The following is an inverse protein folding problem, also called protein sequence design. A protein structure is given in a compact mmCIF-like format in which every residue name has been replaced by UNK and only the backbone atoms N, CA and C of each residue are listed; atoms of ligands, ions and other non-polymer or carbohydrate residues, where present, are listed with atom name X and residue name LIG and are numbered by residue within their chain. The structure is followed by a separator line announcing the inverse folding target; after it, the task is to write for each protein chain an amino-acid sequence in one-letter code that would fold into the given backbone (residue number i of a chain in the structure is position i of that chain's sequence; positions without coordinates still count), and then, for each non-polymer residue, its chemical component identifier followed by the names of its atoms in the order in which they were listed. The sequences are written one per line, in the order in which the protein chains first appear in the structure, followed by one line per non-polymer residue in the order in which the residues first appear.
data_IF_030572905559
#
_entry.id   IF_030572905559
#
_cell.length_a   1.000
_cell.length_b   1.000
_cell.length_c   1.000
_cell.angle_alpha   90.00
_cell.angle_beta   90.00
_cell.angle_gamma   90.00
#
_symmetry.space_group_name_H-M   'P 1'
#
loop_
_entity.id
_entity.type
_entity.pdbx_description
1 polymer ?
#
# COMPACT_ATOMS: atom_id res chain seq x y z
N UNK A 1 -1.49 -12.71 -9.53
CA UNK A 1 -2.72 -12.40 -8.83
C UNK A 1 -3.49 -13.00 -6.97
N UNK A 2 -2.40 -13.68 -6.64
CA UNK A 2 -2.91 -13.18 -5.27
C UNK A 2 -2.42 -12.44 -4.18
N UNK A 3 -2.01 -11.40 -4.66
CA UNK A 3 -1.26 -10.85 -3.14
C UNK A 3 -2.04 -8.97 -3.44
N UNK A 4 -1.88 -8.71 -4.63
CA UNK A 4 -2.82 -8.02 -4.41
C UNK A 4 -3.94 -7.84 -3.89
N UNK A 5 -5.08 -8.94 -4.24
CA UNK A 5 -6.43 -9.36 -3.39
C UNK A 5 -5.88 -9.24 -1.97
N UNK A 6 -4.81 -10.28 -1.27
CA UNK A 6 -4.72 -9.93 -0.11
C UNK A 6 -4.57 -9.01 0.69
N UNK A 7 -3.71 -8.08 -0.10
CA UNK A 7 -3.45 -6.57 0.36
C UNK A 7 -5.11 -5.66 0.47
N UNK A 8 -5.47 -5.75 -0.21
CA UNK A 8 -7.28 -5.32 -0.59
C UNK A 8 -8.11 -6.06 0.68
N UNK A 9 -8.06 -6.81 0.78
CA UNK A 9 -8.64 -7.80 2.20
C UNK A 9 -8.14 -7.17 3.36
N UNK A 10 -6.59 -6.56 3.50
CA UNK A 10 -6.19 -6.65 4.57
C UNK A 10 -6.35 -5.46 5.19
N UNK A 11 -6.69 -3.94 3.65
CA UNK A 11 -7.18 -2.85 3.51
C UNK A 11 -8.19 -2.83 4.09
N UNK A 12 -8.88 -3.45 3.55
CA UNK A 12 -10.74 -3.39 4.31
C UNK A 12 -11.12 -3.71 5.49
N UNK A 13 -10.24 -5.18 6.11
CA UNK A 13 -10.64 -5.40 7.05
C UNK A 13 -9.87 -4.51 8.47
N UNK A 14 -8.75 -4.08 8.39
CA UNK A 14 -8.03 -3.22 9.57
C UNK A 14 -8.27 -1.67 9.47
N UNK A 15 -8.46 -1.37 7.73
CA UNK A 15 -8.48 0.47 7.93
C UNK A 15 -10.15 1.23 7.80
N UNK A 16 -11.03 0.23 7.17
CA UNK A 16 -12.50 0.62 6.89
C UNK A 16 -12.14 1.60 5.96
N UNK A 17 -11.92 1.79 5.22
CA UNK A 17 -11.56 3.13 4.15
C UNK A 17 -12.53 3.54 3.61
N UNK A 18 -13.07 4.87 3.52
CA UNK A 18 -13.97 5.28 2.52
C UNK A 18 -13.37 5.25 1.17
N UNK A 19 -12.29 5.11 0.86
CA UNK A 19 -11.33 4.97 -0.55
C UNK A 19 -10.07 3.88 -0.60
N UNK A 20 -9.97 3.60 -1.14
CA UNK A 20 -8.39 2.68 -0.92
C UNK A 20 -8.34 1.99 -2.73
N UNK A 21 -6.98 2.26 -2.88
CA UNK A 21 -6.19 1.51 -4.25
C UNK A 21 -5.28 0.70 -4.43
N UNK A 22 -5.19 -0.16 -5.12
CA UNK A 22 -3.62 -1.22 -4.64
C UNK A 22 -3.41 -1.29 -6.48
N UNK A 23 -2.29 -0.67 -6.36
CA UNK A 23 -1.79 -0.75 -8.37
C UNK A 23 -0.09 -1.48 -7.87
N UNK A 24 -0.31 -2.32 -8.75
CA UNK A 24 1.02 -2.97 -9.17
C UNK A 24 1.85 -2.20 -10.17
N UNK A 25 2.74 -1.56 -9.52
CA UNK A 25 3.80 -1.08 -10.57
C UNK A 25 5.10 -2.15 -10.70
N UNK A 26 5.00 -2.74 -10.63
CA UNK A 26 6.44 -3.76 -11.02
C UNK A 26 7.01 -3.55 -12.48
N UNK A 27 5.86 -3.79 -13.04
CA UNK A 27 6.22 -3.56 -14.80
C UNK A 27 6.86 -2.62 -14.85
N UNK A 28 6.76 -1.05 -14.37
CA UNK A 28 7.06 0.17 -14.65
C UNK A 28 8.43 0.34 -14.54
N UNK A 29 8.96 -0.98 -14.25
CA UNK A 29 11.11 -1.01 -13.48
C UNK A 29 11.29 -1.81 -14.25
N UNK A 30 10.86 -2.33 -15.36
CA UNK A 30 11.25 -2.95 -16.76
C UNK A 30 12.86 -2.53 -17.15
N UNK A 31 14.04 -3.05 -17.00
CA UNK A 31 15.20 -2.49 -17.30
C UNK A 31 16.58 -2.00 -16.65
N UNK A 32 16.08 -2.14 -15.01
CA UNK A 32 17.13 -1.79 -13.96
C UNK A 32 17.98 -3.10 -13.81
N UNK A 33 19.58 -3.37 -13.34
CA UNK A 33 20.15 -4.45 -14.12
C UNK A 33 20.08 -5.51 -13.06
N UNK A 34 19.11 -5.41 -12.20
CA UNK A 34 18.64 -6.83 -10.94
C UNK A 34 17.13 -7.59 -11.29
N UNK A 35 16.25 -7.13 -13.11
CA UNK A 35 14.98 -6.91 -12.70
C UNK A 35 15.14 -8.63 -13.00
N UNK A 36 14.06 -9.28 -12.34
CA UNK A 36 13.62 -10.65 -12.56
C UNK A 36 12.20 -10.26 -13.31
N UNK A 37 12.10 -10.98 -14.45
CA UNK A 37 10.82 -11.48 -15.27
C UNK A 37 9.71 -12.21 -13.85
N UNK A 38 8.22 -11.46 -13.79
CA UNK A 38 7.55 -11.78 -12.88
C UNK A 38 7.41 -11.98 -11.26
N UNK A 39 8.19 -10.79 -11.31
CA UNK A 39 7.84 -10.41 -9.52
C UNK A 39 7.15 -9.23 -9.46
N UNK A 40 5.93 -9.72 -8.40
CA UNK A 40 5.08 -8.64 -8.26
C UNK A 40 6.44 -7.99 -7.15
N UNK A 41 7.15 -7.19 -7.46
CA UNK A 41 7.99 -6.60 -6.14
C UNK A 41 7.66 -4.99 -5.88
N UNK A 42 6.72 -4.31 -6.33
CA UNK A 42 6.34 -2.77 -6.38
C UNK A 42 5.43 -2.71 -6.05
N UNK A 43 4.64 -2.06 -5.36
CA UNK A 43 2.69 -1.92 -5.61
C UNK A 43 3.28 -0.42 -4.33
N UNK A 44 1.90 0.62 -5.17
CA UNK A 44 1.46 1.92 -4.83
C UNK A 44 0.13 1.78 -4.04
N UNK A 45 -0.12 1.67 -3.11
CA UNK A 45 -1.06 1.77 -1.88
C UNK A 45 -1.54 3.39 -1.80
N UNK A 46 -2.76 3.72 -1.89
CA UNK A 46 -3.79 4.73 -1.40
C UNK A 46 -4.77 4.21 -0.27
N UNK A 47 -5.00 4.98 0.68
CA UNK A 47 -5.97 4.58 1.70
C UNK A 47 -6.39 5.81 2.32
N UNK A 48 -7.44 6.18 1.61
CA UNK A 48 -8.29 7.30 2.89
C UNK A 48 -9.35 6.51 3.61
N UNK A 49 -8.96 7.18 4.89
CA UNK A 49 -9.61 6.38 6.09
C UNK A 49 -9.45 7.75 7.40
N UNK A 50 -10.79 7.37 8.18
CA UNK A 50 -10.84 8.43 9.24
C UNK A 50 -9.62 7.39 10.57
N UNK A 51 -9.82 6.49 10.48
CA UNK A 51 -8.51 6.13 11.14
C UNK A 51 -7.64 6.75 11.45
N UNK A 52 -6.59 7.60 10.17
CA UNK A 52 -5.80 8.56 10.26
C UNK A 52 -5.90 9.75 10.64
N UNK A 53 -6.87 10.04 11.42
CA UNK A 53 -7.49 11.41 12.04
C UNK A 53 -6.25 11.54 12.89
N UNK A 54 -6.14 12.63 13.26
CA UNK A 54 -4.88 12.75 14.46
C UNK A 54 -3.32 12.10 14.76
N UNK A 55 -3.47 11.25 13.60
CA UNK A 55 -2.11 10.46 13.35
C UNK A 55 -1.70 11.57 12.33
N UNK A 56 0.17 11.00 12.97
CA UNK A 56 0.94 12.04 11.80
C UNK A 56 1.35 10.83 10.52
N UNK A 57 2.37 11.50 9.51
CA UNK A 57 2.62 10.82 8.35
C UNK A 57 3.34 9.62 8.94
N UNK A 58 3.98 10.06 9.58
CA UNK A 58 5.34 8.36 10.67
C UNK A 58 4.06 7.38 10.80
N UNK A 59 3.15 8.20 11.87
CA UNK A 59 2.47 7.36 12.65
C UNK A 59 1.47 5.90 11.43
N UNK A 60 0.84 7.08 10.70
CA UNK A 60 0.30 6.31 9.56
C UNK A 60 1.24 5.01 8.71
N UNK A 61 2.14 5.50 8.03
CA UNK A 61 3.14 4.88 7.34
C UNK A 61 3.55 3.31 8.67
N UNK A 62 3.51 3.79 9.66
CA UNK A 62 4.19 2.89 10.52
C UNK A 62 3.22 1.24 10.44
N UNK A 63 1.64 1.99 10.73
CA UNK A 63 0.68 1.21 10.99
C UNK A 63 0.38 0.26 9.42
N UNK A 64 0.01 0.86 8.42
CA UNK A 64 0.46 0.22 7.39
C UNK A 64 1.37 -0.59 7.02
N UNK A 65 2.82 -0.40 7.21
CA UNK A 65 3.78 -1.22 7.47
C UNK A 65 3.44 -2.14 8.10
N UNK A 66 3.37 -2.03 9.31
CA UNK A 66 2.84 -3.47 10.30
C UNK A 66 1.67 -4.25 9.86
N UNK A 67 1.00 -3.89 9.12
CA UNK A 67 -0.32 -4.64 8.67
C UNK A 67 0.11 -5.67 7.21
N UNK A 68 0.96 -5.07 6.28
CA UNK A 68 1.39 -5.62 5.34
C UNK A 68 3.07 -6.45 5.57
N UNK A 69 3.84 -6.65 6.63
CA UNK A 69 4.55 -6.51 7.02
C UNK A 69 4.91 -8.31 6.72
N UNK A 70 3.49 -8.66 6.97
CA UNK A 70 3.40 -10.61 6.92
C UNK A 70 3.35 -10.69 5.31
N UNK A 71 2.86 -9.93 4.31
CA UNK A 71 3.37 -9.73 2.82
C UNK A 71 4.48 -9.69 2.49
N UNK A 72 5.15 -8.53 3.43
CA UNK A 72 6.54 -8.22 3.21
C UNK A 72 7.66 -9.61 2.79
N UNK A 73 7.83 -10.20 4.49
CA UNK A 73 8.21 -11.40 4.40
C UNK A 73 8.57 -12.01 3.35
N UNK A 74 7.39 -12.22 2.15
CA UNK A 74 7.13 -13.27 0.78
C UNK A 74 7.87 -12.19 -0.17
N UNK A 75 8.67 -11.88 -0.56
CA UNK A 75 9.63 -10.76 -1.56
C UNK A 75 8.82 -10.09 -2.37
N UNK A 76 8.24 -9.08 -1.24
CA UNK A 76 8.07 -7.49 -1.60
C UNK A 76 9.45 -6.93 -1.46
N UNK A 77 9.67 -5.89 -2.25
CA UNK A 77 10.83 -5.46 -2.54
C UNK A 77 10.55 -3.73 -1.92
N UNK A 78 9.37 -3.19 -2.35
CA UNK A 78 9.25 -1.59 -1.95
C UNK A 78 7.36 -1.48 -2.10
N UNK A 79 7.23 -0.88 -1.60
CA UNK A 79 5.59 -0.26 -1.49
C UNK A 79 5.65 1.15 -1.67
N UNK A 80 5.13 1.87 -2.21
CA UNK A 80 4.75 3.36 -1.60
C UNK A 80 3.09 3.35 -1.34
N UNK A 81 3.52 3.83 0.11
CA UNK A 81 2.00 4.06 0.94
C UNK A 81 1.96 5.23 0.90
N UNK A 82 0.34 5.78 0.78
CA UNK A 82 -0.31 7.41 0.15
C UNK A 82 -1.36 7.20 1.35
N UNK A 83 -1.39 7.69 2.63
CA UNK A 83 -2.00 7.86 3.51
C UNK A 83 -2.72 8.92 3.90
N UNK A 84 -3.93 9.17 3.81
CA UNK A 84 -4.67 10.40 3.54
C UNK A 84 -6.27 10.62 4.84
N UNK A 85 -6.58 11.29 5.40
CA UNK A 85 -7.74 11.62 5.97
C UNK A 85 -8.90 11.96 4.85
N UNK A 86 -10.57 11.91 5.24
CA UNK A 86 -11.60 12.23 4.24
C UNK A 86 -10.92 13.45 3.96
N UNK A 87 -10.68 14.58 4.60
CA UNK A 87 -10.69 16.00 4.53
C UNK A 87 -9.14 16.52 3.86
N UNK A 88 -8.58 15.36 4.12
CA UNK A 88 -7.06 15.49 3.08
C UNK A 88 -7.36 15.48 1.68
N UNK A 89 -7.99 14.05 1.24
CA UNK A 89 -8.10 14.10 0.30
C UNK A 89 -9.23 14.85 -1.12
N UNK A 90 -10.45 15.48 0.25
CA UNK A 90 -11.68 16.03 -1.05
C UNK A 90 -10.66 16.98 -1.10
N UNK A 91 -9.21 17.72 -1.21
CA UNK A 91 -8.76 18.97 -0.29
C UNK A 91 -7.78 18.75 -1.76
N UNK A 92 -7.19 17.59 -2.50
CA UNK A 92 -5.99 16.81 -3.27
C UNK A 92 -6.72 16.86 -4.64
#
# INVERSE_FOLDING_TARGET
MKRKTNIENLILKNYEPEFFSVIDVSEQHRGHQNFKEDVESHFEIIIVSEKFKYLNRIERHRMVNQSLRKEFLSDLHSVIIKTYTIEEYKNT
#
